data_IF_362727989553
#
_entry.id   IF_362727989553
#
_cell.length_a   1.000
_cell.length_b   1.000
_cell.length_c   1.000
_cell.angle_alpha   90.00
_cell.angle_beta   90.00
_cell.angle_gamma   90.00
#
_symmetry.space_group_name_H-M   'P 1'
#
loop_
_entity.id
_entity.type
_entity.pdbx_description
1 polymer ?
#
# COMPACT_ATOMS: atom_id res chain seq x y z
N UNK A 1 -13.52 -7.09 25.96
CA UNK A 1 -14.33 -5.81 25.73
C UNK A 1 -13.58 -5.14 24.93
N UNK A 2 -14.12 -4.68 23.56
CA UNK A 2 -13.11 -3.58 22.97
C UNK A 2 -13.36 -1.88 24.03
N UNK A 3 -11.72 -1.58 23.89
CA UNK A 3 -11.91 -0.28 24.91
C UNK A 3 -12.76 0.81 24.10
N UNK A 4 -13.21 1.30 24.56
CA UNK A 4 -13.70 3.12 23.59
C UNK A 4 -12.73 3.61 22.79
N UNK A 5 -13.24 3.81 21.67
CA UNK A 5 -11.80 4.83 20.88
C UNK A 5 -11.21 6.00 21.80
N UNK A 6 -11.89 6.88 22.16
CA UNK A 6 -11.37 7.79 22.73
C UNK A 6 -10.32 7.49 24.25
N UNK A 7 -10.95 6.25 25.02
CA UNK A 7 -10.43 5.83 25.88
C UNK A 7 -9.47 4.97 25.44
N UNK A 8 -9.27 4.17 24.52
CA UNK A 8 -7.76 3.61 23.79
C UNK A 8 -7.20 4.64 23.17
N UNK A 9 -7.17 5.86 22.79
CA UNK A 9 -6.33 7.04 22.29
C UNK A 9 -5.59 7.53 23.55
N UNK A 10 -6.47 8.06 24.87
CA UNK A 10 -5.86 8.43 25.71
C UNK A 10 -5.06 7.72 26.61
N UNK A 11 -5.47 6.56 26.50
CA UNK A 11 -4.01 5.64 27.41
C UNK A 11 -2.95 5.22 26.43
N UNK A 12 -2.74 5.29 24.63
CA UNK A 12 -2.12 5.59 23.96
C UNK A 12 -1.10 6.81 24.14
N UNK A 13 -1.85 7.96 24.25
CA UNK A 13 -1.15 9.11 24.69
C UNK A 13 0.02 9.03 26.10
N UNK A 14 -0.59 8.20 27.23
CA UNK A 14 -0.26 7.95 28.38
C UNK A 14 0.92 7.32 28.23
N UNK A 15 0.90 6.14 27.53
CA UNK A 15 2.33 5.11 27.12
C UNK A 15 3.37 5.95 26.49
N UNK A 16 2.86 6.75 25.39
CA UNK A 16 3.95 7.73 24.61
C UNK A 16 5.00 8.39 25.60
N UNK A 17 3.39 9.14 26.44
CA UNK A 17 4.65 10.13 27.34
C UNK A 17 5.49 9.70 28.16
N UNK A 18 5.24 8.61 29.15
CA UNK A 18 5.59 7.79 29.50
C UNK A 18 7.09 7.17 29.25
N UNK A 19 6.98 6.17 27.89
CA UNK A 19 8.25 6.42 26.94
C UNK A 19 9.20 7.49 26.83
N UNK A 20 8.68 8.92 26.22
CA UNK A 20 9.19 10.20 26.23
C UNK A 20 10.24 10.24 27.70
N UNK A 21 9.08 10.57 28.42
CA UNK A 21 9.75 10.55 29.77
C UNK A 21 10.85 9.69 30.45
N UNK A 22 10.52 8.57 29.81
CA UNK A 22 12.21 7.52 30.54
C UNK A 22 13.25 7.57 29.27
N UNK A 23 12.64 8.01 28.25
CA UNK A 23 13.92 8.51 27.21
C UNK A 23 14.74 9.30 27.17
N UNK A 24 14.16 10.59 27.42
CA UNK A 24 14.80 12.23 27.63
C UNK A 24 14.75 12.84 28.77
N UNK A 25 13.92 12.66 29.83
CA UNK A 25 13.78 12.93 31.11
C UNK A 25 12.79 13.62 31.02
N UNK A 26 12.63 15.18 32.17
CA UNK A 26 11.00 15.68 32.01
C UNK A 26 10.79 16.17 30.88
N UNK A 27 10.17 16.03 30.07
CA UNK A 27 9.75 16.95 28.47
C UNK A 27 9.53 18.01 29.25
N UNK A 28 9.74 19.24 28.04
CA UNK A 28 9.24 20.44 28.42
C UNK A 28 7.93 20.53 29.01
N UNK A 29 7.22 21.92 29.12
CA UNK A 29 5.75 21.72 29.65
C UNK A 29 5.22 21.47 28.62
N UNK A 30 5.49 22.21 27.86
CA UNK A 30 4.45 22.55 26.29
C UNK A 30 4.53 21.47 25.32
N UNK A 31 4.57 20.12 25.84
CA UNK A 31 3.88 19.47 24.82
C UNK A 31 3.07 19.64 23.60
N UNK A 32 3.28 19.16 22.54
CA UNK A 32 2.19 19.20 21.55
C UNK A 32 1.56 17.61 21.53
N UNK A 33 0.31 17.52 22.17
CA UNK A 33 0.39 16.14 22.11
C UNK A 33 -0.68 15.94 21.17
N UNK A 34 -0.97 14.68 20.67
CA UNK A 34 -2.33 14.50 19.68
C UNK A 34 -2.43 12.66 19.57
N UNK A 35 -2.91 12.00 20.97
CA UNK A 35 -3.26 10.50 20.44
C UNK A 35 -1.67 9.63 20.62
N UNK A 36 -1.66 8.94 19.57
CA UNK A 36 -0.08 8.28 20.04
C UNK A 36 0.93 9.22 18.94
N UNK A 37 0.97 10.10 19.16
CA UNK A 37 1.99 11.49 19.09
C UNK A 37 2.38 12.72 19.83
N UNK A 38 3.38 12.98 19.57
CA UNK A 38 3.69 13.73 20.72
C UNK A 38 4.98 14.68 19.87
N UNK A 39 4.84 16.60 20.08
CA UNK A 39 5.93 17.28 19.71
C UNK A 39 6.35 17.72 20.95
N UNK A 40 7.92 17.64 21.51
CA UNK A 40 8.03 17.71 22.48
C UNK A 40 8.91 19.35 22.71
N UNK A 41 9.20 20.10 21.50
CA UNK A 41 9.75 21.17 21.15
C UNK A 41 10.95 20.90 20.16
N UNK A 42 11.18 19.61 19.81
CA UNK A 42 12.47 19.26 19.22
C UNK A 42 12.80 17.94 18.62
N UNK A 43 11.66 17.19 18.62
CA UNK A 43 11.47 15.89 17.96
C UNK A 43 9.75 15.61 18.11
N UNK A 44 9.42 15.22 16.89
CA UNK A 44 8.55 14.44 16.76
C UNK A 44 8.49 12.98 17.60
N UNK A 45 7.50 12.31 18.00
CA UNK A 45 7.42 11.20 18.78
C UNK A 45 6.07 10.67 18.36
N UNK A 46 5.99 9.32 18.06
CA UNK A 46 4.68 8.40 17.49
C UNK A 46 4.83 7.46 17.75
N UNK A 47 3.75 6.76 18.29
CA UNK A 47 3.55 6.12 19.00
C UNK A 47 2.77 4.33 17.62
N UNK A 48 3.25 3.80 17.18
CA UNK A 48 2.56 2.77 16.36
C UNK A 48 1.47 2.03 16.74
N UNK A 49 0.18 2.05 16.13
CA UNK A 49 -1.10 1.18 16.18
C UNK A 49 -1.09 0.08 16.70
N UNK A 50 -1.17 -0.79 17.68
CA UNK A 50 -1.01 -2.42 17.36
C UNK A 50 -2.10 -3.05 16.37
N UNK A 51 -3.07 -2.72 16.06
CA UNK A 51 -4.00 -2.75 14.76
C UNK A 51 -3.65 -2.60 13.54
N UNK A 52 -2.49 -1.93 13.41
CA UNK A 52 -2.07 -1.15 11.67
C UNK A 52 -0.85 -0.77 12.50
N UNK A 53 0.03 -1.80 12.48
CA UNK A 53 1.63 -1.03 13.22
C UNK A 53 2.44 -0.49 11.64
N UNK A 54 1.99 -1.38 10.59
CA UNK A 54 2.41 -0.30 9.65
C UNK A 54 2.33 0.92 8.96
N UNK A 55 1.11 1.27 9.49
CA UNK A 55 0.85 2.82 9.21
C UNK A 55 1.66 3.55 9.50
N UNK A 56 2.72 3.30 10.52
CA UNK A 56 2.94 4.57 11.52
C UNK A 56 3.92 5.28 11.42
N UNK A 57 5.26 4.40 10.05
CA UNK A 57 6.05 5.08 9.66
C UNK A 57 5.87 6.25 8.77
N UNK A 58 4.72 6.33 7.69
CA UNK A 58 4.19 6.58 6.25
C UNK A 58 3.39 8.07 7.48
N UNK A 59 2.69 7.67 8.16
CA UNK A 59 1.45 8.70 9.05
C UNK A 59 2.89 9.70 10.10
N UNK A 60 4.23 9.18 10.43
CA UNK A 60 4.86 10.06 11.15
C UNK A 60 5.13 10.89 9.98
N UNK A 61 5.95 10.58 9.11
CA UNK A 61 6.40 11.15 7.69
C UNK A 61 5.32 12.45 7.38
N UNK A 62 4.37 12.00 7.25
CA UNK A 62 2.92 13.30 6.74
C UNK A 62 2.94 13.96 8.08
N UNK A 63 3.21 13.94 9.36
CA UNK A 63 2.87 14.44 10.77
C UNK A 63 4.08 15.52 10.56
N UNK A 64 5.21 15.08 10.27
CA UNK A 64 6.25 15.84 10.69
C UNK A 64 6.56 16.69 9.42
N UNK A 65 5.93 16.92 8.83
CA UNK A 65 6.05 17.87 7.35
C UNK A 65 5.18 19.16 8.24
N UNK A 66 4.54 18.96 9.46
CA UNK A 66 3.93 20.52 9.93
C UNK A 66 5.20 20.77 10.88
N UNK A 67 6.30 19.93 11.59
CA UNK A 67 7.05 20.56 12.31
C UNK A 67 9.04 20.56 11.62
N UNK A 68 8.79 20.79 9.94
CA UNK A 68 9.64 20.82 9.12
C UNK A 68 10.69 19.63 9.09
N UNK A 69 11.77 20.36 9.08
CA UNK A 69 13.15 18.94 9.38
C UNK A 69 13.31 18.54 10.81
N UNK A 70 12.45 18.38 11.75
CA UNK A 70 12.54 18.16 12.93
C UNK A 70 13.09 16.70 13.09
N UNK A 71 13.81 16.09 13.87
CA UNK A 71 14.03 14.55 13.70
C UNK A 71 12.37 13.97 14.01
N UNK A 72 12.56 12.64 13.80
CA UNK A 72 11.34 11.93 14.22
C UNK A 72 11.58 10.37 14.91
N UNK A 73 11.37 9.91 15.96
CA UNK A 73 11.18 8.40 16.62
C UNK A 73 9.74 8.32 16.53
N UNK A 74 9.96 6.71 15.93
CA UNK A 74 8.72 5.86 15.73
C UNK A 74 8.83 4.79 16.34
N UNK A 75 8.03 4.90 17.58
CA UNK A 75 7.71 3.11 18.49
C UNK A 75 7.21 2.72 18.27
N UNK A 76 7.35 1.32 17.81
CA UNK A 76 6.91 0.42 17.59
C UNK A 76 6.83 -1.19 19.38
N UNK A 77 5.54 -1.37 19.30
CA UNK A 77 5.35 -2.57 20.38
C UNK A 77 6.09 -4.01 19.70
N UNK A 78 5.44 -4.32 18.14
CA UNK A 78 5.52 -5.25 17.52
C UNK A 78 7.32 -5.37 16.88
N UNK A 79 7.90 -6.51 17.19
CA UNK A 79 9.13 -6.34 17.33
C UNK A 79 9.58 -6.18 14.91
N UNK A 80 8.86 -7.29 14.30
CA UNK A 80 8.74 -7.57 13.28
C UNK A 80 8.57 -6.24 12.60
N UNK A 81 6.98 -5.37 13.24
CA UNK A 81 7.02 -4.29 12.35
C UNK A 81 7.69 -3.05 12.89
N UNK A 82 8.69 -3.40 13.57
CA UNK A 82 9.66 -2.12 14.15
C UNK A 82 11.21 -2.54 13.17
N UNK A 83 11.10 -3.97 13.08
CA UNK A 83 12.17 -4.28 11.93
C UNK A 83 12.25 -4.05 10.41
N UNK A 84 10.90 -4.11 10.06
CA UNK A 84 10.07 -3.78 8.57
C UNK A 84 10.15 -2.04 8.48
N UNK A 85 10.30 -1.26 9.82
CA UNK A 85 10.14 -0.06 9.40
C UNK A 85 11.38 0.53 9.44
N UNK A 86 12.36 -0.26 9.87
CA UNK A 86 13.92 -0.07 10.48
C UNK A 86 14.25 -0.04 9.02
N UNK A 87 14.02 -1.24 8.42
CA UNK A 87 14.29 -1.28 6.66
C UNK A 87 14.04 -0.36 5.74
N UNK A 88 12.31 0.00 6.02
CA UNK A 88 12.05 1.06 4.85
C UNK A 88 13.16 2.79 5.46
N UNK A 89 13.00 3.15 6.69
CA UNK A 89 13.67 4.29 7.27
C UNK A 89 14.96 4.78 5.90
N UNK A 90 15.43 3.57 6.05
CA UNK A 90 16.63 3.52 5.50
C UNK A 90 16.71 4.24 3.70
N UNK A 91 15.40 4.39 3.23
CA UNK A 91 15.71 4.89 1.98
C UNK A 91 14.82 6.34 2.33
N UNK A 92 14.73 7.01 3.24
CA UNK A 92 14.18 7.86 3.92
C UNK A 92 15.60 9.42 4.15
N UNK A 93 15.38 10.20 3.99
CA UNK A 93 16.03 11.48 4.66
C UNK A 93 15.08 12.67 4.74
N UNK A 94 16.03 13.50 6.08
CA UNK A 94 16.23 12.44 7.36
C UNK A 94 16.11 11.36 7.60
N UNK A 95 17.07 10.03 8.01
CA UNK A 95 16.13 8.83 8.06
C UNK A 95 15.44 8.82 9.62
N UNK A 96 13.98 8.62 9.83
CA UNK A 96 13.12 8.31 11.17
C UNK A 96 14.09 7.76 12.07
N UNK A 97 14.05 7.56 13.49
CA UNK A 97 14.98 7.12 14.06
C UNK A 97 13.92 5.80 14.69
N UNK A 98 13.86 4.63 14.56
CA UNK A 98 13.17 3.65 14.95
C UNK A 98 13.38 2.91 16.25
N UNK A 99 12.43 2.42 16.86
CA UNK A 99 12.47 1.81 18.14
C UNK A 99 11.48 0.82 18.55
N UNK A 100 11.76 -0.01 19.01
CA UNK A 100 11.05 -1.08 19.46
C UNK A 100 10.83 -0.30 21.04
N UNK A 101 9.67 -1.35 21.67
CA UNK A 101 9.17 -0.65 22.80
C UNK A 101 9.82 -1.98 23.89
N UNK A 102 10.01 -1.80 24.84
CA UNK A 102 10.99 -2.97 25.57
C UNK A 102 10.36 -2.37 27.11
N UNK A 103 9.15 -2.94 27.72
CA UNK A 103 8.51 -2.36 28.74
C UNK A 103 7.91 -0.75 29.07
N UNK A 104 9.09 0.20 29.57
CA UNK A 104 8.94 1.36 29.52
C UNK A 104 10.66 2.12 28.44
N UNK A 105 11.33 1.09 28.20
CA UNK A 105 12.47 1.49 27.33
C UNK A 105 12.09 1.00 26.28
N UNK A 106 12.96 2.72 25.35
CA UNK A 106 12.80 2.51 23.97
C UNK A 106 14.34 1.48 23.46
N UNK A 107 14.37 0.64 22.78
CA UNK A 107 15.17 0.01 22.29
C UNK A 107 15.49 -0.23 20.96
N UNK A 108 16.42 -0.58 20.32
CA UNK A 108 17.10 -0.07 18.95
C UNK A 108 16.52 -1.80 18.57
N UNK A 109 16.50 -1.89 17.26
CA UNK A 109 15.97 -2.59 16.62
C UNK A 109 16.99 -3.05 15.24
N UNK A 110 17.46 -4.04 14.53
CA UNK A 110 17.77 -4.47 13.77
C UNK A 110 16.75 -4.45 12.24
N UNK A 111 17.37 -3.89 11.21
CA UNK A 111 16.29 -3.89 9.70
C UNK A 111 16.21 -5.20 9.66
N UNK A 112 14.46 -5.47 9.35
CA UNK A 112 14.57 -6.74 8.97
C UNK A 112 15.24 -7.12 7.36
N UNK A 113 15.34 -8.17 6.75
CA UNK A 113 16.07 -8.85 5.92
C UNK A 113 15.38 -8.33 4.64
N UNK A 114 16.02 -8.15 3.49
CA UNK A 114 15.41 -7.93 2.25
C UNK A 114 14.75 -8.80 1.52
N UNK A 115 13.29 -8.58 1.24
CA UNK A 115 12.46 -9.42 0.88
C UNK A 115 12.76 -10.55 -0.64
N UNK A 116 13.70 -11.45 -0.32
CA UNK A 116 13.99 -11.93 -2.17
C UNK A 116 12.67 -12.21 -2.60
N UNK A 117 13.19 -11.88 -4.13
CA UNK A 117 12.43 -12.09 -5.45
C UNK A 117 12.54 -13.71 -5.17
N UNK A 118 11.41 -14.11 -4.99
CA UNK A 118 10.95 -15.08 -5.20
C UNK A 118 10.33 -15.43 -6.60
N UNK A 119 10.96 -16.38 -7.62
CA UNK A 119 10.37 -16.63 -8.94
C UNK A 119 8.95 -16.93 -8.69
N UNK A 120 7.75 -16.19 -9.67
CA UNK A 120 6.35 -16.80 -9.50
C UNK A 120 6.39 -18.31 -9.29
N UNK A 121 5.42 -18.70 -9.21
CA UNK A 121 5.07 -19.90 -9.43
C UNK A 121 4.61 -20.20 -11.23
N UNK A 122 4.82 -20.91 -11.62
CA UNK A 122 4.06 -21.19 -13.10
C UNK A 122 2.51 -21.27 -12.68
N UNK A 123 1.92 -21.04 -13.97
CA UNK A 123 0.50 -20.77 -14.06
C UNK A 123 -0.67 -21.84 -13.61
N UNK A 124 -1.23 -22.33 -12.85
CA UNK A 124 -1.72 -23.47 -13.08
C UNK A 124 -2.43 -23.94 -14.55
N UNK A 125 -2.29 -25.62 -15.20
CA UNK A 125 -2.86 -25.54 -16.13
C UNK A 125 -4.16 -24.89 -16.62
N UNK A 126 -4.63 -24.22 -17.79
CA UNK A 126 -5.75 -24.19 -18.29
C UNK A 126 -6.11 -22.62 -17.74
N UNK A 127 -5.53 -21.84 -16.08
CA UNK A 127 -5.89 -21.22 -15.43
C UNK A 127 -5.61 -19.62 -16.48
N UNK A 128 -4.68 -19.42 -17.04
CA UNK A 128 -4.34 -18.94 -18.27
C UNK A 128 -5.43 -18.65 -19.21
N UNK A 129 -5.70 -19.30 -20.19
CA UNK A 129 -6.84 -19.75 -20.96
C UNK A 129 -7.83 -19.08 -20.77
N UNK A 130 -8.94 -20.03 -19.28
CA UNK A 130 -9.77 -19.58 -18.48
C UNK A 130 -9.84 -18.08 -18.24
N UNK A 131 -8.99 -17.32 -18.00
CA UNK A 131 -8.92 -16.15 -17.75
C UNK A 131 -9.12 -15.08 -19.58
N UNK A 132 -8.15 -15.36 -20.05
CA UNK A 132 -8.09 -14.64 -21.69
C UNK A 132 -9.81 -15.20 -22.09
N UNK A 133 -10.03 -16.39 -22.45
CA UNK A 133 -11.21 -16.93 -23.05
C UNK A 133 -12.85 -16.04 -22.54
N UNK A 134 -12.78 -15.06 -21.34
CA UNK A 134 -13.60 -14.46 -20.98
C UNK A 134 -13.18 -12.61 -21.15
N UNK A 135 -11.74 -12.37 -21.46
CA UNK A 135 -11.56 -11.18 -21.60
C UNK A 135 -10.86 -10.46 -20.21
N UNK A 136 -10.18 -11.58 -18.76
CA UNK A 136 -9.69 -11.44 -17.68
C UNK A 136 -7.97 -11.34 -18.28
N UNK A 137 -7.74 -10.25 -17.03
CA UNK A 137 -5.95 -10.51 -17.31
C UNK A 137 -5.61 -11.70 -16.39
N UNK A 138 -5.07 -12.10 -16.81
CA UNK A 138 -4.22 -13.21 -15.40
C UNK A 138 -3.01 -12.54 -15.69
N UNK A 139 -2.62 -12.31 -13.88
CA UNK A 139 -1.35 -12.35 -13.57
C UNK A 139 -1.31 -12.33 -12.10
N UNK A 140 0.67 -12.72 -11.66
CA UNK A 140 0.94 -12.89 -10.20
C UNK A 140 0.80 -11.78 -9.51
N UNK A 141 0.14 -12.34 -8.29
CA UNK A 141 0.76 -10.71 -7.42
C UNK A 141 1.13 -11.78 -5.73
N UNK A 142 2.68 -11.28 -5.29
CA UNK A 142 3.04 -12.02 -3.83
C UNK A 142 2.81 -13.63 -4.39
N UNK A 143 3.04 -14.12 -5.44
CA UNK A 143 3.31 -15.46 -5.19
C UNK A 143 1.64 -16.41 -6.12
N UNK A 144 0.68 -15.80 -5.85
CA UNK A 144 -0.58 -15.79 -5.75
C UNK A 144 -1.43 -15.41 -7.25
N UNK A 145 -1.73 -16.40 -8.27
CA UNK A 145 -1.95 -16.25 -9.73
C UNK A 145 -3.79 -15.42 -9.66
N UNK A 146 -3.95 -14.30 -10.24
CA UNK A 146 -5.23 -13.63 -9.79
C UNK A 146 -5.81 -13.43 -11.43
N UNK A 147 -6.76 -13.13 -11.50
CA UNK A 147 -7.38 -12.85 -12.97
C UNK A 147 -7.98 -11.40 -12.56
N UNK A 148 -7.86 -10.01 -13.41
CA UNK A 148 -8.16 -8.89 -12.88
C UNK A 148 -9.20 -8.14 -14.57
N UNK A 149 -10.36 -6.94 -13.55
CA UNK A 149 -10.62 -6.50 -14.85
C UNK A 149 -10.40 -5.47 -14.47
N UNK A 150 -9.88 -4.41 -15.63
CA UNK A 150 -9.46 -2.67 -14.92
C UNK A 150 -9.03 -2.92 -13.89
N UNK A 151 -8.02 -3.54 -13.29
CA UNK A 151 -7.25 -3.47 -12.07
C UNK A 151 -8.37 -3.99 -10.52
N UNK A 152 -9.38 -4.87 -11.05
CA UNK A 152 -10.17 -5.32 -9.95
C UNK A 152 -9.98 -6.91 -9.88
N UNK A 153 -9.81 -7.49 -9.07
CA UNK A 153 -9.39 -8.88 -8.78
C UNK A 153 -10.58 -9.45 -9.03
N UNK A 154 -11.23 -10.49 -9.93
CA UNK A 154 -12.38 -11.43 -10.26
C UNK A 154 -12.24 -12.67 -10.03
N UNK A 155 -10.84 -13.36 -9.90
CA UNK A 155 -10.67 -14.59 -9.62
C UNK A 155 -9.25 -14.52 -9.13
N UNK A 156 -9.04 -15.69 -8.62
CA UNK A 156 -7.70 -15.80 -7.83
C UNK A 156 -7.51 -17.72 -7.74
N UNK A 157 -6.25 -18.15 -7.89
CA UNK A 157 -6.12 -19.48 -7.62
C UNK A 157 -5.75 -19.10 -5.84
N UNK A 158 -6.07 -20.39 -5.07
CA UNK A 158 -6.15 -20.85 -3.99
C UNK A 158 -5.48 -22.31 -3.80
N UNK A 159 -4.53 -22.12 -3.02
CA UNK A 159 -3.97 -23.63 -2.41
C UNK A 159 -4.59 -24.41 -1.42
N UNK A 160 -5.11 -25.06 -1.53
CA UNK A 160 -6.17 -25.65 -0.30
C UNK A 160 -5.77 -27.26 -0.04
N UNK A 161 -4.69 -27.45 1.18
CA UNK A 161 -4.09 -28.54 1.61
C UNK A 161 -5.24 -29.83 1.70
N UNK A 162 -6.46 -29.91 0.98
CA UNK A 162 -7.35 -31.15 0.84
C UNK A 162 -8.01 -31.11 -0.31
N UNK A 163 -8.03 -29.95 -0.98
CA UNK A 163 -8.45 -30.08 -2.37
C UNK A 163 -7.23 -29.60 -3.84
N UNK A 164 -6.14 -29.57 -3.07
CA UNK A 164 -5.50 -29.04 -4.26
C UNK A 164 -6.25 -27.40 -4.53
N UNK A 165 -4.67 -26.61 -5.76
CA UNK A 165 -5.05 -25.45 -6.04
C UNK A 165 -6.80 -25.52 -6.97
N UNK A 166 -7.32 -24.49 -6.56
CA UNK A 166 -8.47 -24.32 -7.27
C UNK A 166 -8.44 -22.84 -7.44
N UNK A 167 -10.15 -22.35 -8.17
CA UNK A 167 -10.13 -21.06 -8.77
C UNK A 167 -11.19 -21.00 -7.86
N UNK A 168 -11.10 -19.85 -6.97
CA UNK A 168 -12.27 -18.71 -6.53
C UNK A 168 -12.45 -17.52 -7.19
N UNK A 169 -13.77 -17.97 -7.82
CA UNK A 169 -14.36 -16.35 -8.21
C UNK A 169 -15.46 -15.42 -7.84
N UNK A 170 -14.71 -14.00 -7.57
CA UNK A 170 -16.10 -13.06 -7.05
C UNK A 170 -15.06 -11.92 -6.87
N UNK A 171 -15.71 -10.79 -6.61
CA UNK A 171 -15.05 -9.34 -6.05
C UNK A 171 -14.53 -9.34 -4.28
N UNK A 172 -13.52 -9.91 -4.01
CA UNK A 172 -13.07 -10.18 -2.27
C UNK A 172 -13.81 -11.20 -1.82
N UNK A 173 -13.47 -11.33 -0.89
CA UNK A 173 -13.08 -12.40 0.08
C UNK A 173 -14.78 -12.95 0.48
N UNK A 174 -15.22 -12.21 0.72
CA UNK A 174 -16.80 -12.63 1.05
C UNK A 174 -17.97 -12.93 -0.30
N UNK A 175 -17.51 -11.92 -0.74
CA UNK A 175 -17.97 -12.31 -2.41
C UNK A 175 -17.92 -14.11 -2.87
N UNK A 176 -16.67 -14.33 -2.78
CA UNK A 176 -16.23 -15.78 -3.24
C UNK A 176 -16.87 -16.53 -2.44
N UNK A 177 -16.96 -16.39 -1.12
CA UNK A 177 -17.65 -17.63 -0.15
C UNK A 177 -18.92 -17.64 -0.39
N UNK A 178 -19.29 -16.54 -0.48
CA UNK A 178 -20.84 -16.36 -1.31
C UNK A 178 -20.96 -17.10 -2.36
N UNK A 179 -20.41 -17.23 -3.25
CA UNK A 179 -20.38 -17.58 -4.43
C UNK A 179 -20.55 -19.56 -4.85
N UNK A 180 -19.07 -19.78 -3.91
CA UNK A 180 -19.34 -21.09 -3.70
C UNK A 180 -20.23 -21.74 -2.93
N UNK A 181 -20.88 -20.90 -1.81
CA UNK A 181 -22.13 -21.39 -1.58
C UNK A 181 -23.74 -21.03 -2.18
N UNK A 182 -23.47 -20.52 -3.45
CA UNK A 182 -24.96 -20.09 -3.57
C UNK A 182 -24.67 -20.82 -5.21
N UNK A 183 -23.77 -21.05 -5.75
CA UNK A 183 -23.69 -21.53 -7.10
C UNK A 183 -22.39 -22.86 -7.70
N UNK A 184 -22.50 -23.44 -6.28
CA UNK A 184 -21.50 -24.62 -6.37
C UNK A 184 -21.56 -25.98 -7.65
N UNK A 185 -22.30 -25.93 -8.43
CA UNK A 185 -22.46 -26.78 -9.69
C UNK A 185 -22.59 -25.63 -10.80
N UNK A 186 -22.01 -24.39 -10.60
CA UNK A 186 -22.18 -23.33 -11.65
C UNK A 186 -20.64 -23.73 -12.40
N UNK A 187 -20.39 -24.15 -14.09
CA UNK A 187 -18.82 -24.31 -14.59
C UNK A 187 -18.43 -23.03 -14.38
N UNK A 188 -17.26 -23.18 -14.32
CA UNK A 188 -16.02 -21.66 -13.44
C UNK A 188 -15.84 -20.79 -14.89
N UNK A 189 -15.92 -21.50 -15.30
CA UNK A 189 -16.10 -20.26 -17.00
C UNK A 189 -17.19 -19.38 -17.14
N UNK A 190 -18.44 -19.43 -16.77
CA UNK A 190 -19.49 -18.94 -16.40
C UNK A 190 -19.71 -17.90 -15.70
N UNK A 191 -19.17 -18.60 -14.51
CA UNK A 191 -19.27 -17.90 -13.10
C UNK A 191 -18.07 -16.47 -13.44
N UNK A 192 -17.14 -16.53 -13.88
CA UNK A 192 -15.82 -16.13 -14.47
C UNK A 192 -16.31 -15.02 -15.41
N UNK A 193 -16.62 -15.17 -16.54
CA UNK A 193 -17.84 -14.55 -17.95
C UNK A 193 -18.90 -13.64 -16.93
N UNK A 194 -19.69 -13.84 -15.88
CA UNK A 194 -20.45 -13.39 -15.13
C UNK A 194 -19.86 -12.32 -14.03
N UNK A 195 -18.92 -12.59 -13.57
CA UNK A 195 -18.25 -11.76 -12.77
C UNK A 195 -17.28 -10.45 -13.10
N UNK A 196 -17.02 -10.68 -14.50
CA UNK A 196 -16.38 -10.15 -15.18
C UNK A 196 -17.30 -9.10 -15.78
N UNK A 197 -18.17 -9.58 -16.60
CA UNK A 197 -19.34 -8.75 -17.19
C UNK A 197 -19.77 -7.26 -16.41
N UNK A 198 -20.00 -8.02 -14.68
CA UNK A 198 -20.44 -7.25 -14.01
C UNK A 198 -19.69 -5.89 -13.70
N UNK A 199 -18.43 -6.46 -13.64
CA UNK A 199 -17.03 -5.34 -13.08
C UNK A 199 -17.29 -4.67 -14.32
N UNK A 200 -17.11 -4.99 -15.50
CA UNK A 200 -16.92 -4.26 -16.74
C UNK A 200 -18.22 -3.00 -17.04
N UNK A 201 -19.27 -3.40 -16.89
CA UNK A 201 -20.69 -2.93 -16.52
C UNK A 201 -20.30 -1.25 -15.58
N UNK A 202 -19.67 -1.74 -14.65
CA UNK A 202 -19.84 -0.20 -13.51
C UNK A 202 -18.11 0.00 -13.78
N UNK A 203 -16.75 -0.17 -14.24
CA UNK A 203 -15.47 0.02 -14.07
C UNK A 203 -15.43 0.79 -15.46
N UNK A 204 -16.27 1.89 -16.23
CA UNK A 204 -15.99 2.70 -17.60
C UNK A 204 -15.77 4.01 -16.52
N UNK A 205 -16.01 4.81 -17.64
CA UNK A 205 -15.87 6.31 -17.61
C UNK A 205 -16.99 6.99 -16.79
N UNK A 206 -17.27 8.04 -16.04
CA UNK A 206 -18.68 8.32 -15.52
C UNK A 206 -19.32 7.73 -14.67
N UNK A 207 -18.87 6.57 -14.50
CA UNK A 207 -19.74 5.66 -12.89
C UNK A 207 -19.32 5.60 -11.95
N UNK A 208 -18.35 6.83 -11.69
CA UNK A 208 -17.76 6.96 -10.50
C UNK A 208 -18.22 6.65 -8.85
N UNK A 209 -19.82 6.54 -8.78
CA UNK A 209 -20.67 5.95 -7.51
C UNK A 209 -20.80 5.24 -7.24
N UNK A 210 -21.15 3.83 -8.18
CA UNK A 210 -21.20 2.88 -8.00
C UNK A 210 -19.84 1.81 -7.24
N UNK A 211 -20.14 1.42 -6.59
CA UNK A 211 -18.87 0.60 -5.53
C UNK A 211 -18.04 -0.06 -6.04
N UNK A 212 -18.50 -0.68 -7.18
CA UNK A 212 -17.53 -1.66 -8.63
C UNK A 212 -16.09 -0.83 -8.60
N UNK A 213 -16.56 0.78 -8.98
CA UNK A 213 -15.95 1.76 -9.77
C UNK A 213 -14.96 2.61 -8.45
N UNK A 214 -15.06 2.25 -7.23
CA UNK A 214 -14.44 2.93 -6.10
C UNK A 214 -13.51 2.30 -5.60
N UNK A 215 -13.58 0.48 -5.47
CA UNK A 215 -12.44 -0.20 -5.13
C UNK A 215 -11.40 0.16 -5.77
N UNK A 216 -10.07 -0.58 -5.30
CA UNK A 216 -8.69 -0.60 -5.91
C UNK A 216 -8.37 0.24 -7.10
N UNK A 217 -8.89 1.79 -6.85
CA UNK A 217 -8.57 2.66 -7.90
C UNK A 217 -7.30 3.02 -8.49
N UNK A 218 -6.44 2.67 -7.91
CA UNK A 218 -4.87 2.79 -8.20
C UNK A 218 -4.13 1.65 -8.91
N UNK A 219 -4.79 0.38 -9.12
CA UNK A 219 -5.04 -0.49 -9.80
C UNK A 219 -5.83 -0.82 -11.07
N UNK A 220 -6.63 0.27 -10.99
CA UNK A 220 -7.35 0.62 -12.33
C UNK A 220 -6.51 1.77 -13.10
N UNK A 221 -5.39 2.73 -12.45
CA UNK A 221 -5.02 3.83 -12.42
C UNK A 221 -2.95 2.92 -13.28
N UNK A 222 -2.99 2.49 -12.48
CA UNK A 222 -1.77 1.35 -13.14
C UNK A 222 -2.17 0.77 -14.24
N UNK A 223 -3.35 0.16 -14.21
CA UNK A 223 -3.74 -0.65 -15.41
C UNK A 223 -3.16 0.68 -16.85
N UNK A 224 -4.25 1.57 -16.59
CA UNK A 224 -4.22 2.48 -17.60
C UNK A 224 -2.53 2.70 -18.20
N UNK A 225 -1.97 3.25 -16.80
CA UNK A 225 -0.22 3.37 -17.67
C UNK A 225 0.40 2.60 -18.25
N UNK A 226 0.23 1.13 -17.49
CA UNK A 226 0.55 0.20 -18.84
C UNK A 226 0.55 -0.31 -19.80
N UNK A 227 -0.70 0.47 -20.17
CA UNK A 227 -1.37 -0.09 -21.55
C UNK A 227 -1.10 1.62 -22.24
N UNK A 228 -0.80 2.88 -21.70
CA UNK A 228 0.05 4.28 -21.83
C UNK A 228 0.86 4.76 -21.34
N UNK A 229 1.92 4.70 -21.08
CA UNK A 229 2.66 4.98 -20.20
C UNK A 229 3.50 6.32 -20.29
N UNK A 230 2.76 6.90 -22.10
CA UNK A 230 3.64 8.34 -21.69
C UNK A 230 3.31 9.54 -21.20
N UNK A 231 1.91 9.52 -20.69
CA UNK A 231 1.31 10.11 -19.15
C UNK A 231 2.55 10.07 -18.33
N UNK A 232 3.30 9.53 -17.82
CA UNK A 232 4.50 9.63 -16.75
C UNK A 232 6.40 8.98 -17.66
N UNK A 233 6.06 9.73 -18.93
CA UNK A 233 7.14 9.82 -19.58
C UNK A 233 8.09 8.70 -19.75
N UNK A 234 7.43 7.51 -19.79
CA UNK A 234 7.97 6.38 -19.79
C UNK A 234 7.50 5.27 -20.99
N UNK A 235 8.55 4.37 -21.98
CA UNK A 235 8.57 4.22 -23.35
C UNK A 235 7.71 2.60 -22.65
N UNK A 236 7.79 1.73 -22.02
CA UNK A 236 7.54 0.62 -21.18
C UNK A 236 6.93 0.63 -20.07
N UNK A 237 6.02 0.13 -19.74
CA UNK A 237 5.81 -0.20 -17.61
C UNK A 237 5.18 -1.56 -17.83
N UNK A 238 5.61 -1.63 -16.71
CA UNK A 238 5.04 -3.49 -16.16
C UNK A 238 4.84 -3.67 -14.86
N UNK A 239 3.33 -4.28 -13.98
CA UNK A 239 3.05 -4.38 -12.87
C UNK A 239 4.36 -5.00 -11.88
N UNK A 240 4.36 -4.66 -10.81
CA UNK A 240 5.36 -5.36 -10.12
C UNK A 240 4.62 -6.05 -8.67
N UNK A 241 5.64 -6.63 -8.14
CA UNK A 241 4.83 -6.60 -6.36
C UNK A 241 4.61 -5.57 -5.62
N UNK A 242 3.73 -4.98 -5.24
CA UNK A 242 3.26 -4.07 -3.83
C UNK A 242 4.34 -4.69 -2.90
N UNK A 243 5.00 -3.84 -1.89
CA UNK A 243 5.59 -4.01 -1.06
C UNK A 243 4.69 -4.93 0.05
N UNK A 244 3.33 -4.43 0.16
CA UNK A 244 2.63 -5.30 1.01
C UNK A 244 1.59 -5.44 0.73
N UNK A 245 1.27 -6.75 0.95
CA UNK A 245 0.29 -8.09 0.05
C UNK A 245 -1.33 -6.70 0.97
N UNK A 246 -2.23 -6.67 -0.12
CA UNK A 246 -3.46 -5.70 -0.07
C UNK A 246 -4.07 -6.49 0.90
N UNK A 247 -4.59 -5.60 2.49
CA UNK A 247 -5.16 -6.21 3.56
C UNK A 247 -6.89 -6.24 3.00
N UNK A 248 -7.49 -5.46 2.33
CA UNK A 248 -9.20 -5.16 2.48
C UNK A 248 -8.75 -4.21 1.12
N UNK A 249 -9.93 -4.51 0.05
CA UNK A 249 -10.47 -3.62 -1.19
C UNK A 249 -10.88 -1.85 -1.09
N UNK A 250 -11.31 -1.75 0.33
CA UNK A 250 -11.90 -0.32 0.70
C UNK A 250 -10.45 0.47 0.75
N UNK A 251 -9.69 0.13 1.52
CA UNK A 251 -8.45 1.22 1.96
C UNK A 251 -7.65 1.26 0.66
N UNK A 252 -7.25 2.51 0.56
CA UNK A 252 -6.22 2.64 -0.97
C UNK A 252 -4.93 1.78 -0.47
N UNK A 253 -4.03 1.21 -1.50
CA UNK A 253 -2.91 0.45 -1.29
C UNK A 253 -2.06 0.99 -2.45
N UNK A 254 -0.72 1.14 -1.88
CA UNK A 254 -0.02 1.49 -3.26
C UNK A 254 -0.13 0.48 -4.58
N UNK A 255 -0.48 0.61 -5.91
CA UNK A 255 -0.14 -0.35 -6.62
C UNK A 255 1.16 0.31 -7.29
N UNK A 256 2.42 -0.29 -7.40
CA UNK A 256 3.60 0.02 -8.15
C UNK A 256 3.13 -1.05 -9.77
N UNK A 257 4.59 -0.09 -10.25
CA UNK A 257 5.04 -1.02 -11.84
C UNK A 257 6.12 -0.37 -12.03
N UNK A 258 6.35 -1.10 -12.96
CA UNK A 258 8.36 -0.66 -13.27
C UNK A 258 8.52 -0.81 -15.02
N UNK A 259 9.23 0.53 -15.32
CA UNK A 259 9.34 0.74 -16.51
C UNK A 259 10.49 1.32 -16.99
N UNK A 260 10.82 2.07 -18.33
CA UNK A 260 11.85 2.62 -18.51
C UNK A 260 11.33 3.80 -19.36
N UNK A 261 12.05 4.94 -19.29
CA UNK A 261 12.38 6.20 -20.40
C UNK A 261 13.11 6.19 -21.72
N UNK A 262 12.85 7.24 -22.02
CA UNK A 262 13.35 7.39 -23.26
C UNK A 262 15.10 7.40 -23.62
N UNK A 263 15.65 7.36 -22.28
CA UNK A 263 17.49 7.06 -22.12
C UNK A 263 17.78 6.28 -21.56
N UNK A 264 16.57 4.95 -21.22
CA UNK A 264 16.52 3.99 -20.64
C UNK A 264 16.93 4.02 -19.20
N UNK A 265 16.64 5.00 -18.65
CA UNK A 265 16.80 5.38 -16.75
C UNK A 265 15.50 4.56 -16.10
N UNK A 266 15.71 3.13 -15.29
CA UNK A 266 14.65 2.46 -14.74
C UNK A 266 14.28 3.02 -13.67
N UNK A 267 12.38 3.50 -13.66
CA UNK A 267 11.84 4.22 -13.23
C UNK A 267 10.78 3.44 -12.79
N UNK A 268 10.76 3.51 -11.10
CA UNK A 268 9.29 3.14 -10.19
C UNK A 268 8.31 3.96 -10.61
N UNK A 269 7.08 3.34 -11.12
CA UNK A 269 5.86 3.99 -11.06
C UNK A 269 4.67 3.66 -9.70
N UNK A 270 4.27 4.52 -8.79
CA UNK A 270 4.06 4.28 -7.67
C UNK A 270 2.77 4.63 -7.91
N UNK A 271 1.56 4.30 -8.33
CA UNK A 271 -0.14 4.89 -8.37
C UNK A 271 -0.88 5.01 -6.96
N UNK A 272 -1.38 5.70 -6.39
CA UNK A 272 -2.23 5.93 -5.48
C UNK A 272 -3.36 6.58 -5.45
N UNK A 273 -4.33 6.63 -4.57
CA UNK A 273 -5.52 7.44 -4.49
C UNK A 273 -6.10 8.01 -3.32
N UNK A 274 -6.85 9.28 -3.19
CA UNK A 274 -7.03 10.02 -2.04
C UNK A 274 -5.50 10.16 -0.87
N UNK A 275 -5.92 10.07 0.03
CA UNK A 275 -5.03 10.49 1.01
C UNK A 275 -4.65 8.67 1.92
N UNK A 276 -3.28 8.53 1.15
CA UNK A 276 -2.92 7.27 1.38
C UNK A 276 -1.22 7.21 2.26
N UNK A 277 -1.65 7.04 3.62
CA UNK A 277 -0.27 7.10 4.23
C UNK A 277 0.74 6.50 4.11
N UNK A 278 -0.21 5.20 3.34
CA UNK A 278 1.28 4.14 2.90
C UNK A 278 2.26 3.95 1.69
N UNK A 279 2.01 5.41 1.08
CA UNK A 279 2.57 5.49 -0.21
C UNK A 279 3.90 5.68 0.27
N UNK A 280 4.68 6.21 1.24
CA UNK A 280 5.50 6.87 1.43
C UNK A 280 6.68 5.00 2.08
N UNK A 281 5.77 4.70 3.04
CA UNK A 281 6.67 3.30 3.27
C UNK A 281 6.67 2.44 2.15
N UNK A 282 5.58 2.52 1.57
CA UNK A 282 5.67 1.22 0.29
C UNK A 282 6.36 1.80 -0.73
N UNK A 283 6.49 2.89 -0.90
CA UNK A 283 7.78 3.32 -1.93
C UNK A 283 9.04 3.37 -1.52
N UNK A 284 9.17 3.79 -0.39
CA UNK A 284 10.71 3.28 0.64
C UNK A 284 11.25 2.15 0.52
N UNK A 285 10.35 0.94 0.49
CA UNK A 285 10.55 -0.61 0.61
C UNK A 285 10.88 -0.64 -1.24
N UNK A 286 10.02 -0.26 -1.75
CA UNK A 286 10.69 -0.43 -3.46
C UNK A 286 11.75 0.66 -3.90
N UNK A 287 11.87 1.08 -3.15
CA UNK A 287 13.42 1.72 -3.50
C UNK A 287 14.40 1.00 -3.05
N UNK A 288 14.50 0.35 -2.37
CA UNK A 288 15.46 -0.50 -1.72
C UNK A 288 15.46 -1.53 -2.45
N UNK A 289 14.33 -2.11 -2.94
CA UNK A 289 14.23 -3.45 -3.76
C UNK A 289 14.62 -3.27 -5.25
N UNK A 290 14.00 -2.16 -5.55
CA UNK A 290 14.00 -2.50 -7.26
C UNK A 290 15.29 -1.78 -7.70
N UNK A 291 15.62 -0.70 -7.03
CA UNK A 291 17.04 0.24 -7.14
C UNK A 291 16.46 1.42 -7.97
N UNK A 292 15.71 2.15 -8.57
CA UNK A 292 15.23 2.48 -9.85
C UNK A 292 16.15 3.78 -9.27
N UNK A 293 16.46 4.31 -10.75
CA UNK A 293 16.71 6.06 -10.95
C UNK A 293 15.88 7.35 -10.05
N UNK A 294 14.48 6.58 -10.65
CA UNK A 294 13.91 7.69 -9.98
C UNK A 294 12.37 7.24 -9.38
N UNK A 295 11.76 8.13 -9.06
CA UNK A 295 10.23 7.37 -8.78
C UNK A 295 9.58 8.82 -9.66
N UNK A 296 8.21 8.04 -10.13
CA UNK A 296 7.35 8.72 -10.35
C UNK A 296 5.76 8.41 -9.15
N UNK A 297 5.10 9.16 -8.95
CA UNK A 297 4.13 8.90 -7.98
C UNK A 297 3.29 9.11 -8.77
N UNK A 298 2.29 8.07 -9.00
CA UNK A 298 0.90 8.58 -9.79
C UNK A 298 -0.13 8.87 -9.19
N UNK A 299 -0.79 10.28 -9.24
CA UNK A 299 -2.07 10.32 -8.65
C UNK A 299 -3.39 10.93 -9.28
N UNK A 300 -4.38 10.65 -8.58
CA UNK A 300 -5.75 11.80 -9.11
C UNK A 300 -4.87 13.41 -9.19
N UNK A 301 -5.54 13.91 -10.09
CA UNK A 301 -4.68 15.41 -9.75
C UNK A 301 -5.71 16.42 -8.71
N UNK A 302 -6.60 15.78 -8.40
CA UNK A 302 -7.27 16.69 -7.00
C UNK A 302 -6.61 15.82 -5.78
N UNK A 303 -6.01 14.56 -5.89
CA UNK A 303 -5.07 14.25 -4.43
C UNK A 303 -4.23 14.51 -4.56
N UNK A 304 -3.12 15.51 -5.45
CA UNK A 304 -1.91 16.25 -5.07
C UNK A 304 -2.50 17.42 -4.35
N UNK A 305 -2.08 17.10 -3.03
CA UNK A 305 -1.81 17.83 -1.86
C UNK A 305 0.08 18.18 -1.21
N UNK A 306 -0.40 19.64 -1.07
CA UNK A 306 1.44 19.55 -0.98
C UNK A 306 1.78 19.24 0.42
N UNK A 307 1.31 18.70 1.11
CA UNK A 307 1.64 17.41 2.88
C UNK A 307 1.87 16.11 1.97
N UNK A 308 1.45 15.74 0.82
CA UNK A 308 1.55 14.35 0.06
C UNK A 308 3.40 14.60 -0.94
N UNK A 309 3.38 16.03 -1.50
CA UNK A 309 4.12 16.01 -2.42
C UNK A 309 5.75 16.39 -1.17
N UNK A 310 5.52 16.72 0.23
CA UNK A 310 6.51 17.09 1.54
C UNK A 310 6.84 15.90 1.66
N UNK A 311 6.05 14.87 2.06
CA UNK A 311 6.03 13.53 2.70
C UNK A 311 7.01 12.50 1.37
N UNK A 312 6.56 12.97 0.45
CA UNK A 312 7.16 12.17 -0.44
C UNK A 312 8.79 12.42 -0.82
N UNK A 313 9.23 13.73 -0.68
CA UNK A 313 10.21 14.50 -1.12
C UNK A 313 11.15 13.84 0.26
N UNK A 314 10.64 13.51 0.81
CA UNK A 314 11.78 12.59 2.24
C UNK A 314 12.32 11.53 1.43
N UNK A 315 11.83 10.71 0.49
CA UNK A 315 12.76 9.53 -0.36
C UNK A 315 14.18 9.77 -0.78
N UNK A 316 14.85 9.08 -0.42
CA UNK A 316 15.83 9.07 -0.96
C UNK A 316 16.16 9.15 -2.76
N UNK A 317 15.55 8.30 -3.44
CA UNK A 317 15.55 8.23 -4.75
C UNK A 317 14.95 9.77 -4.84
N UNK A 318 15.37 10.37 -6.19
CA UNK A 318 14.32 11.51 -6.73
C UNK A 318 12.86 10.96 -6.99
N UNK A 319 11.87 12.08 -6.29
CA UNK A 319 10.40 12.06 -7.01
C UNK A 319 9.67 12.54 -7.74
N UNK A 320 9.01 12.48 -8.78
CA UNK A 320 8.02 13.73 -9.32
C UNK A 320 6.91 13.19 -9.16
N UNK A 321 5.80 13.70 -8.52
CA UNK A 321 4.50 13.55 -8.26
C UNK A 321 3.92 14.42 -9.68
N UNK A 322 2.98 12.93 -10.39
CA UNK A 322 2.42 13.88 -11.62
C UNK A 322 1.22 13.19 -11.44
N UNK A 323 0.21 14.51 -11.74
CA UNK A 323 -1.18 14.24 -12.28
C UNK A 323 -1.64 13.50 -13.20
N UNK A 324 -3.01 12.53 -13.41
CA UNK A 324 -3.13 12.06 -14.36
C UNK A 324 -4.46 11.69 -14.32
N UNK A 325 -5.03 11.93 -15.68
CA UNK A 325 -6.82 11.29 -16.02
C UNK A 325 -6.86 10.11 -15.84
N UNK A 326 -8.35 9.75 -14.97
CA UNK A 326 -8.83 8.75 -14.32
C UNK A 326 -9.68 8.52 -15.17
N UNK A 327 -9.25 7.18 -15.85
CA UNK A 327 -10.44 5.89 -16.34
C UNK A 327 -11.93 6.44 -15.85
N UNK A 328 -12.11 6.64 -14.56
CA UNK A 328 -13.26 6.66 -13.62
C UNK A 328 -14.03 7.92 -14.06
N UNK A 329 -13.43 9.08 -14.47
CA UNK A 329 -13.32 10.59 -14.48
C UNK A 329 -14.48 9.94 -15.68
N UNK A 330 -15.79 11.34 -15.90
CA UNK A 330 -16.77 11.83 -17.06
C UNK A 330 -15.71 12.34 -18.01
N UNK A 331 -15.98 12.27 -19.24
CA UNK A 331 -15.65 13.50 -20.14
C UNK A 331 -16.10 14.59 -19.80
#
# INVERSE_FOLDING_TARGET
MTLDPERRLSLRGAKLRALISDAIGEPASDLESDGNQCFDGTRLWVLADEDDPERALGSAVFRSVRFGEAPMTVCFDDREAAAEATRRAAALLPAPDIRRVDGRRLVEVAPADTPSVVDPPGAPVGFEDLCRGVGVEPMVEHGIWRGEVAGLEVVRVVDDPELGNHVQVGVGRFDREAGMLLHADQPQGESLAAAADLVRAHRRPGTGAHPLSTLCRERWLRRDLCIDPSPVGLVDLEPVDPADQRANLRDPAPAPALGTDSEGRRVLVVCSVGVDPQIVSATADLVLRETPDRVVVALPDRDILAPVEQALARLRAPVNVVGVVCGWEGA
#
